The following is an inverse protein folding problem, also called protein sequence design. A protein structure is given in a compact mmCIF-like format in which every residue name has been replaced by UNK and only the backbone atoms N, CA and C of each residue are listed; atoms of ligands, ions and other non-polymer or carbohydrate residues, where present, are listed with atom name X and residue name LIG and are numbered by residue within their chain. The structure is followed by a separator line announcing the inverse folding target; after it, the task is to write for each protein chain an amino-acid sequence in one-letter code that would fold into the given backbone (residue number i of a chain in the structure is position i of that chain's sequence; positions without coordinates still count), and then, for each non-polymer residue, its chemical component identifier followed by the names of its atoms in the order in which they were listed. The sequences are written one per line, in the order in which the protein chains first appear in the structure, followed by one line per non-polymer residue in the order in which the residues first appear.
data_IF_450017932206
#
_entry.id   IF_450017932206
#
_cell.length_a   1.000
_cell.length_b   1.000
_cell.length_c   1.000
_cell.angle_alpha   90.00
_cell.angle_beta   90.00
_cell.angle_gamma   90.00
#
_symmetry.space_group_name_H-M   'P 1'
#
loop_
_entity.id
_entity.type
_entity.pdbx_description
1 polymer ?
#
# COMPACT_ATOMS: atom_id res chain seq x y z
N UNK A 1 25.59 37.86 -36.00
CA UNK A 1 25.75 37.42 -34.43
C UNK A 1 24.62 36.74 -34.27
N UNK A 2 25.11 35.27 -33.93
CA UNK A 2 23.90 33.80 -33.86
C UNK A 2 22.66 34.34 -32.47
N UNK A 3 21.80 34.59 -32.61
CA UNK A 3 20.74 34.01 -31.22
C UNK A 3 20.63 32.52 -31.25
N UNK A 4 21.27 31.50 -30.96
CA UNK A 4 21.12 29.65 -30.62
C UNK A 4 20.50 29.73 -29.46
N UNK A 5 19.13 29.85 -29.94
CA UNK A 5 17.85 29.55 -29.34
C UNK A 5 18.62 28.09 -28.85
N UNK A 6 18.74 27.55 -27.84
CA UNK A 6 18.97 25.98 -27.15
C UNK A 6 17.57 25.64 -27.41
N UNK A 7 16.72 25.01 -28.25
CA UNK A 7 15.76 24.16 -28.30
C UNK A 7 16.50 22.97 -27.31
N UNK A 8 16.44 22.66 -26.26
CA UNK A 8 16.47 21.34 -25.34
C UNK A 8 15.68 20.28 -25.68
N UNK A 9 15.89 19.92 -26.73
CA UNK A 9 15.43 18.33 -27.42
C UNK A 9 15.59 17.76 -26.64
N UNK A 10 14.11 17.58 -25.70
CA UNK A 10 13.94 16.39 -24.72
C UNK A 10 14.02 15.15 -25.42
N UNK A 11 15.07 14.46 -24.90
CA UNK A 11 15.56 13.12 -25.82
C UNK A 11 14.01 12.28 -25.22
N UNK A 12 12.94 11.54 -25.94
CA UNK A 12 12.01 10.71 -25.89
C UNK A 12 12.51 9.76 -24.95
N UNK A 13 12.01 10.00 -23.70
CA UNK A 13 12.14 9.00 -22.40
C UNK A 13 11.63 7.53 -23.11
N UNK A 14 12.56 6.80 -22.66
CA UNK A 14 12.28 5.07 -23.36
C UNK A 14 11.01 4.28 -22.53
N UNK A 15 10.80 3.15 -23.52
CA UNK A 15 9.53 2.50 -23.01
C UNK A 15 9.95 2.30 -21.47
N UNK A 16 10.82 1.82 -21.46
CA UNK A 16 12.04 1.12 -20.03
C UNK A 16 12.18 2.30 -18.87
N UNK A 17 12.46 3.37 -18.98
CA UNK A 17 12.30 4.61 -18.41
C UNK A 17 11.25 4.90 -17.65
N UNK A 18 9.64 4.92 -18.74
CA UNK A 18 8.56 5.08 -18.42
C UNK A 18 7.80 3.68 -17.45
N UNK A 19 8.20 2.56 -17.70
CA UNK A 19 8.00 1.71 -17.05
C UNK A 19 8.24 1.57 -15.51
N UNK A 20 9.78 1.84 -15.25
CA UNK A 20 10.19 1.88 -13.68
C UNK A 20 9.70 3.25 -13.19
N UNK A 21 9.48 4.09 -13.88
CA UNK A 21 8.98 5.14 -13.44
C UNK A 21 7.49 5.05 -13.03
N UNK A 22 6.86 4.42 -13.66
CA UNK A 22 5.90 4.02 -13.55
C UNK A 22 5.36 3.00 -12.55
N UNK A 23 6.09 2.04 -12.34
CA UNK A 23 6.04 1.27 -10.82
C UNK A 23 6.65 1.99 -9.62
N UNK A 24 7.61 3.12 -9.79
CA UNK A 24 7.45 3.98 -8.70
C UNK A 24 6.44 5.10 -8.03
N UNK A 25 5.93 5.51 -9.27
CA UNK A 25 4.43 6.26 -8.68
C UNK A 25 3.43 5.31 -8.32
N UNK A 26 3.36 3.84 -8.82
CA UNK A 26 2.15 2.80 -8.50
C UNK A 26 2.42 2.59 -7.07
N UNK A 27 3.60 2.29 -6.12
CA UNK A 27 4.36 2.38 -5.25
C UNK A 27 4.19 3.08 -4.18
N UNK A 28 4.65 4.52 -4.29
CA UNK A 28 3.99 5.70 -3.65
C UNK A 28 2.61 5.88 -3.93
N UNK A 29 1.64 5.82 -4.80
CA UNK A 29 0.22 5.48 -4.68
C UNK A 29 -0.27 4.93 -3.22
N UNK A 30 0.23 3.60 -3.83
CA UNK A 30 -0.15 2.51 -2.35
C UNK A 30 0.40 2.79 -1.16
N UNK A 31 1.36 3.52 -1.26
CA UNK A 31 1.95 4.03 0.55
C UNK A 31 0.79 4.87 0.59
N UNK A 32 1.14 6.11 0.10
CA UNK A 32 0.40 7.50 0.46
C UNK A 32 -1.41 6.77 0.41
N UNK A 33 -2.04 5.75 0.01
CA UNK A 33 -3.47 4.95 0.51
C UNK A 33 -3.25 4.72 1.54
N UNK A 34 -2.49 4.06 1.52
CA UNK A 34 -2.29 3.73 3.30
C UNK A 34 -2.35 4.47 4.18
N UNK A 35 -1.41 5.11 4.24
CA UNK A 35 -0.84 6.40 5.44
C UNK A 35 -2.54 6.99 5.31
N UNK A 36 -3.68 7.22 3.95
CA UNK A 36 -4.95 7.95 4.47
C UNK A 36 -5.54 6.87 5.25
N UNK A 37 -5.60 5.51 5.13
CA UNK A 37 -6.40 4.82 5.75
C UNK A 37 -6.07 4.72 7.12
N UNK A 38 -4.41 4.65 7.59
CA UNK A 38 -3.94 4.50 8.68
C UNK A 38 -4.38 5.93 9.33
N UNK A 39 -4.40 6.55 8.89
CA UNK A 39 -4.73 8.18 9.51
C UNK A 39 -6.14 8.67 10.01
N UNK A 40 -7.01 7.76 8.97
CA UNK A 40 -8.49 7.37 9.07
C UNK A 40 -8.83 6.89 10.45
N UNK A 41 -7.94 5.74 10.45
CA UNK A 41 -8.11 4.51 11.39
C UNK A 41 -8.07 5.20 12.52
N UNK A 42 -6.58 5.60 12.45
CA UNK A 42 -6.18 6.79 14.36
C UNK A 42 -7.45 7.55 14.77
N UNK A 43 -8.19 8.49 14.04
CA UNK A 43 -8.82 9.37 14.13
C UNK A 43 -10.06 8.72 14.56
N UNK A 44 -10.60 7.50 14.11
CA UNK A 44 -12.01 6.90 14.24
C UNK A 44 -11.64 5.53 15.42
N UNK A 45 -10.35 5.58 15.87
CA UNK A 45 -10.04 4.69 16.73
C UNK A 45 -9.77 5.52 18.01
N UNK A 46 -9.76 7.18 18.32
CA UNK A 46 -9.26 7.89 19.21
C UNK A 46 -10.25 8.42 19.86
N UNK A 47 -10.46 7.55 21.36
CA UNK A 47 -11.62 7.99 22.25
C UNK A 47 -11.30 9.50 22.88
N UNK A 48 -10.54 9.91 22.67
CA UNK A 48 -9.97 11.07 23.30
C UNK A 48 -11.23 12.33 22.97
N UNK A 49 -11.18 11.71 20.68
CA UNK A 49 -12.11 12.76 19.83
C UNK A 49 -13.46 12.43 20.14
N UNK A 50 -14.27 11.42 20.50
CA UNK A 50 -15.08 11.62 20.81
C UNK A 50 -16.06 11.82 21.77
N UNK A 51 -14.99 12.33 22.47
CA UNK A 51 -15.59 12.98 23.68
C UNK A 51 -16.17 14.29 23.90
N UNK A 52 -17.07 14.99 23.21
CA UNK A 52 -18.18 15.99 22.88
C UNK A 52 -18.19 16.48 24.35
N UNK A 53 -17.48 16.93 25.11
CA UNK A 53 -17.74 17.98 26.28
C UNK A 53 -18.80 19.24 25.77
N UNK A 54 -20.07 18.80 25.93
CA UNK A 54 -20.72 20.11 25.50
C UNK A 54 -21.19 20.22 26.92
N UNK A 55 -20.45 21.40 27.24
CA UNK A 55 -20.95 22.33 28.18
C UNK A 55 -21.58 23.98 27.03
N UNK A 56 -22.48 23.14 27.16
CA UNK A 56 -24.04 24.23 26.92
C UNK A 56 -24.01 24.84 28.15
N UNK A 57 -23.98 25.49 28.59
CA UNK A 57 -24.56 26.16 29.51
C UNK A 57 -25.80 25.81 30.03
N UNK A 58 -26.10 25.45 31.14
CA UNK A 58 -27.37 25.37 31.61
C UNK A 58 -28.15 26.82 32.54
N UNK A 59 -28.55 27.73 32.05
CA UNK A 59 -28.83 29.25 33.16
C UNK A 59 -29.47 28.54 33.93
N UNK A 60 -29.50 28.28 34.92
CA UNK A 60 -30.44 28.47 36.21
C UNK A 60 -29.49 29.55 37.51
N UNK A 61 -29.41 30.47 37.55
CA UNK A 61 -29.47 31.51 38.49
C UNK A 61 -28.38 31.35 39.80
N UNK A 62 -27.07 32.21 39.62
CA UNK A 62 -27.21 33.38 40.58
C UNK A 62 -25.58 33.91 40.65
N UNK A 63 -25.70 35.24 40.33
CA UNK A 63 -24.67 35.97 41.33
C UNK A 63 -23.21 36.24 40.47
N UNK A 64 -22.66 37.95 40.64
CA UNK A 64 -21.48 38.29 40.17
C UNK A 64 -21.07 38.59 39.00
N UNK A 65 -21.62 39.62 38.22
CA UNK A 65 -20.86 41.41 38.69
C UNK A 65 -19.67 41.06 37.82
N UNK A 66 -19.75 42.09 36.22
CA UNK A 66 -19.12 43.36 35.72
C UNK A 66 -18.24 42.54 34.30
N UNK A 67 -18.25 43.45 33.01
CA UNK A 67 -18.85 44.71 32.80
C UNK A 67 -18.39 44.68 31.80
N UNK A 68 -18.95 45.40 30.61
CA UNK A 68 -18.53 46.32 29.30
C UNK A 68 -17.91 45.37 28.10
N UNK A 69 -18.31 45.58 27.20
CA UNK A 69 -19.18 46.82 25.93
C UNK A 69 -18.63 46.83 24.79
N UNK A 70 -19.18 46.40 23.55
CA UNK A 70 -19.05 46.76 22.47
C UNK A 70 -17.79 46.75 21.56
N UNK A 71 -17.83 46.31 20.26
CA UNK A 71 -17.74 46.65 19.52
C UNK A 71 -17.38 45.68 17.79
N UNK A 72 -18.13 46.13 17.49
CA UNK A 72 -18.25 45.41 16.01
C UNK A 72 -16.63 45.41 14.69
N UNK A 73 -16.84 44.45 13.79
CA UNK A 73 -16.23 44.70 12.68
C UNK A 73 -15.03 44.69 12.05
N UNK A 74 -14.82 44.04 11.40
CA UNK A 74 -13.25 44.35 10.58
C UNK A 74 -12.05 44.54 11.46
N UNK A 75 -10.89 43.65 10.42
CA UNK A 75 -9.69 44.27 9.95
C UNK A 75 -8.12 43.80 10.98
N UNK A 76 -7.79 42.42 10.37
CA UNK A 76 -6.56 42.28 11.00
C UNK A 76 -5.99 43.36 12.08
N UNK A 77 -5.76 41.69 12.66
CA UNK A 77 -4.47 41.98 13.87
C UNK A 77 -4.22 39.93 14.00
N UNK A 78 -3.07 39.82 14.24
CA UNK A 78 -2.24 38.84 14.37
C UNK A 78 -2.58 38.25 16.12
N UNK A 79 -3.24 37.20 15.75
CA UNK A 79 -3.54 36.28 17.09
C UNK A 79 -2.83 34.92 16.85
N UNK A 80 -1.88 35.01 17.26
CA UNK A 80 -0.89 33.90 17.65
C UNK A 80 -1.57 32.52 17.92
N UNK A 81 -2.27 32.01 17.38
CA UNK A 81 -2.83 30.48 17.16
C UNK A 81 -2.64 29.95 16.26
N UNK A 82 -1.46 29.64 16.30
CA UNK A 82 -0.82 29.02 15.23
C UNK A 82 -0.98 27.40 15.14
N UNK A 83 -2.15 26.63 14.77
CA UNK A 83 -2.44 25.38 14.45
C UNK A 83 -3.23 25.26 12.88
N UNK A 84 -2.61 25.68 12.12
CA UNK A 84 -2.82 25.73 10.60
C UNK A 84 -2.88 24.00 10.23
N UNK A 85 -3.94 23.30 10.05
CA UNK A 85 -4.34 22.10 10.05
C UNK A 85 -3.94 21.62 8.62
N UNK A 86 -2.68 21.21 8.55
CA UNK A 86 -2.03 20.53 7.70
C UNK A 86 -1.78 19.04 8.39
N UNK A 87 -3.09 18.43 8.87
CA UNK A 87 -3.07 17.12 9.08
C UNK A 87 -2.34 16.40 8.04
N UNK A 88 -1.77 14.93 8.90
CA UNK A 88 -1.50 14.03 8.71
C UNK A 88 -2.38 13.48 7.45
N UNK A 89 -3.37 13.21 7.96
CA UNK A 89 -4.17 12.83 6.60
C UNK A 89 -4.60 13.64 5.50
N UNK A 90 -4.18 15.20 5.60
CA UNK A 90 -4.80 16.14 4.69
C UNK A 90 -3.03 15.59 3.83
N UNK A 91 -1.74 15.29 3.98
CA UNK A 91 -0.98 15.16 3.52
C UNK A 91 -0.76 13.66 2.81
N UNK A 92 -0.93 13.21 3.17
CA UNK A 92 -1.17 11.84 2.86
C UNK A 92 -2.49 11.39 1.70
N UNK A 93 -3.82 12.39 1.56
CA UNK A 93 -4.45 12.94 0.67
C UNK A 93 -3.59 13.69 -0.73
N UNK A 94 -2.79 14.64 -0.18
CA UNK A 94 -2.14 15.60 -1.34
C UNK A 94 -0.78 14.39 -2.03
N UNK A 95 -0.22 13.59 -0.85
CA UNK A 95 0.45 12.94 -2.00
C UNK A 95 0.01 11.71 -2.58
N UNK A 96 -1.56 10.97 -2.40
CA UNK A 96 -1.95 10.34 -3.49
C UNK A 96 -1.99 11.00 -4.45
N UNK A 97 -3.07 11.93 -4.59
CA UNK A 97 -3.19 12.76 -5.55
C UNK A 97 -2.07 12.96 -6.85
N UNK A 98 -0.94 13.14 -5.83
CA UNK A 98 0.00 14.00 -7.08
C UNK A 98 0.55 12.25 -7.51
N UNK A 99 0.87 11.96 -6.64
CA UNK A 99 1.60 9.71 -7.23
C UNK A 99 0.21 9.55 -7.82
N UNK A 100 -0.92 9.39 -7.92
CA UNK A 100 -2.15 9.04 -9.58
C UNK A 100 -1.82 9.87 -10.66
N UNK A 101 -1.88 11.37 -10.02
CA UNK A 101 -1.15 12.21 -11.12
C UNK A 101 -0.39 11.51 -12.29
N UNK A 102 0.71 11.71 -11.53
CA UNK A 102 2.29 11.36 -12.32
C UNK A 102 2.09 9.90 -13.02
N UNK A 103 1.63 8.78 -12.29
CA UNK A 103 1.11 7.74 -13.12
C UNK A 103 0.37 7.82 -14.07
N UNK A 104 -0.23 8.67 -14.55
CA UNK A 104 -1.44 8.70 -15.43
C UNK A 104 -0.58 9.59 -16.42
N UNK A 105 -0.11 10.69 -16.27
CA UNK A 105 0.91 10.78 -16.98
C UNK A 105 2.27 9.64 -17.56
N UNK A 106 2.67 9.07 -16.89
CA UNK A 106 3.28 8.18 -17.23
C UNK A 106 2.70 7.24 -18.30
N UNK A 107 1.16 6.45 -17.77
CA UNK A 107 0.55 6.06 -18.66
C UNK A 107 0.32 6.45 -20.40
N UNK A 108 -0.27 7.53 -19.77
CA UNK A 108 -0.77 8.41 -21.28
C UNK A 108 0.89 8.90 -22.32
N UNK A 109 1.98 8.11 -21.79
CA UNK A 109 3.48 8.88 -22.50
C UNK A 109 3.68 7.15 -23.23
N UNK A 110 3.36 5.98 -22.35
CA UNK A 110 3.58 4.81 -23.00
C UNK A 110 3.07 4.41 -24.60
N UNK A 111 2.16 4.47 -25.31
CA UNK A 111 1.62 4.12 -26.07
C UNK A 111 2.40 5.49 -27.10
N UNK A 112 2.54 6.58 -27.01
CA UNK A 112 3.65 7.70 -27.82
C UNK A 112 4.86 7.11 -27.60
N UNK A 113 5.54 6.50 -26.76
CA UNK A 113 6.90 5.92 -26.51
C UNK A 113 7.05 4.44 -27.27
N UNK A 114 6.07 3.85 -27.83
CA UNK A 114 5.89 2.62 -28.61
C UNK A 114 6.20 3.35 -30.04
N UNK A 115 5.29 4.10 -30.69
CA UNK A 115 5.81 4.81 -31.91
C UNK A 115 6.81 5.60 -32.28
N UNK A 116 7.72 5.49 -31.42
CA UNK A 116 9.16 6.00 -31.45
C UNK A 116 10.14 4.83 -31.26
N UNK A 117 9.21 3.49 -31.28
CA UNK A 117 10.07 2.10 -31.08
C UNK A 117 9.58 1.46 -32.27
N UNK A 118 8.85 1.46 -32.90
CA UNK A 118 8.34 0.60 -33.79
C UNK A 118 9.84 0.50 -35.17
N UNK A 119 10.60 1.17 -34.87
CA UNK A 119 11.97 1.03 -35.62
C UNK A 119 12.83 0.26 -35.17
N UNK A 120 12.52 -0.09 -33.67
CA UNK A 120 13.89 -1.06 -33.08
C UNK A 120 13.11 -2.11 -32.57
N UNK A 121 12.47 -3.11 -33.41
CA UNK A 121 12.37 -4.07 -33.24
C UNK A 121 13.20 -5.28 -32.90
N UNK A 122 13.53 -6.06 -31.81
CA UNK A 122 14.52 -6.75 -31.21
C UNK A 122 14.82 -7.43 -31.96
N UNK A 123 15.80 -8.03 -31.68
CA UNK A 123 16.99 -9.33 -32.20
C UNK A 123 16.41 -10.81 -31.90
N UNK A 124 16.15 -11.60 -32.62
CA UNK A 124 15.91 -13.04 -32.29
C UNK A 124 16.52 -13.91 -30.97
N UNK A 125 17.73 -13.14 -31.00
CA UNK A 125 18.23 -13.36 -29.78
C UNK A 125 18.03 -13.68 -28.67
N UNK A 126 16.79 -12.57 -28.15
CA UNK A 126 16.72 -12.11 -27.15
C UNK A 126 15.25 -13.19 -26.21
N UNK A 127 14.69 -13.29 -27.87
CA UNK A 127 13.66 -13.87 -27.65
C UNK A 127 14.05 -15.52 -26.71
N UNK A 128 14.94 -16.17 -27.33
CA UNK A 128 15.29 -17.61 -27.18
C UNK A 128 16.11 -17.97 -25.90
N UNK A 129 16.26 -16.60 -25.27
CA UNK A 129 16.67 -16.69 -23.91
C UNK A 129 15.54 -16.10 -23.36
N UNK A 130 14.61 -16.26 -23.42
CA UNK A 130 13.70 -15.73 -22.32
C UNK A 130 12.82 -16.88 -22.67
N UNK A 131 12.65 -17.79 -23.77
CA UNK A 131 12.50 -19.45 -23.13
C UNK A 131 13.08 -20.31 -22.63
N UNK A 132 14.47 -20.44 -23.18
CA UNK A 132 15.67 -20.79 -21.90
C UNK A 132 15.13 -20.25 -19.95
N UNK A 133 14.73 -19.45 -20.41
CA UNK A 133 14.69 -18.87 -18.62
C UNK A 133 13.78 -19.26 -18.14
N UNK A 134 12.52 -19.37 -19.09
CA UNK A 134 11.14 -19.70 -18.63
C UNK A 134 10.91 -21.27 -18.20
N UNK A 135 11.95 -22.26 -19.72
CA UNK A 135 11.66 -23.37 -18.78
C UNK A 135 12.52 -24.00 -17.91
N UNK A 136 13.43 -23.02 -17.52
CA UNK A 136 13.95 -23.31 -16.14
C UNK A 136 13.36 -22.79 -15.10
N UNK A 137 13.06 -21.83 -15.31
CA UNK A 137 11.83 -21.65 -14.09
C UNK A 137 10.77 -22.74 -14.00
N UNK A 138 9.97 -22.71 -14.77
CA UNK A 138 9.03 -24.31 -14.19
C UNK A 138 9.49 -25.25 -14.18
N UNK A 139 10.98 -25.72 -14.35
CA UNK A 139 11.49 -26.89 -14.02
C UNK A 139 11.93 -26.82 -12.83
N UNK A 140 12.04 -25.74 -12.19
CA UNK A 140 12.61 -25.75 -10.71
C UNK A 140 11.17 -25.31 -9.78
N UNK A 141 10.19 -24.70 -10.26
CA UNK A 141 8.83 -24.54 -9.61
C UNK A 141 8.24 -26.13 -9.45
N UNK A 142 8.91 -27.48 -10.83
CA UNK A 142 8.04 -28.80 -10.34
C UNK A 142 9.15 -29.45 -8.95
N UNK A 143 10.38 -29.17 -9.21
CA UNK A 143 10.80 -29.66 -8.70
C UNK A 143 11.11 -29.25 -6.78
N UNK A 144 10.51 -28.10 -6.59
CA UNK A 144 10.20 -27.37 -5.04
C UNK A 144 9.02 -28.13 -4.48
N UNK A 145 7.95 -27.99 -5.73
CA UNK A 145 6.73 -28.97 -5.70
C UNK A 145 6.67 -30.50 -4.91
N UNK A 146 7.54 -30.62 -5.72
CA UNK A 146 7.66 -32.34 -5.88
C UNK A 146 8.29 -32.53 -4.06
N UNK A 147 8.79 -31.63 -3.98
CA UNK A 147 10.05 -31.70 -3.00
C UNK A 147 8.81 -31.70 -1.30
N UNK A 148 8.34 -30.29 -1.72
CA UNK A 148 6.97 -30.22 -1.23
C UNK A 148 5.96 -31.54 -0.51
N UNK A 149 5.60 -31.90 -1.52
CA UNK A 149 5.21 -33.04 -1.44
C UNK A 149 5.33 -33.97 -0.75
N UNK A 150 6.00 -34.66 -1.22
CA UNK A 150 7.44 -35.40 -0.77
C UNK A 150 7.61 -35.27 1.36
N UNK A 151 7.92 -33.95 1.47
CA UNK A 151 7.60 -33.78 3.04
C UNK A 151 6.40 -34.02 3.95
N UNK A 152 5.35 -33.58 2.73
CA UNK A 152 3.97 -33.88 3.78
C UNK A 152 3.28 -35.02 3.60
N UNK A 153 3.76 -35.81 2.38
CA UNK A 153 3.90 -37.45 2.24
C UNK A 153 4.33 -38.38 3.85
N UNK A 154 5.86 -37.63 4.18
CA UNK A 154 6.45 -37.91 5.13
C UNK A 154 5.63 -37.95 6.48
N UNK A 155 5.12 -36.54 7.01
CA UNK A 155 4.43 -36.53 7.53
C UNK A 155 3.04 -37.23 8.39
N UNK A 156 1.93 -37.24 6.70
CA UNK A 156 1.05 -38.10 6.65
C UNK A 156 1.35 -39.47 7.34
N UNK A 157 2.33 -39.96 6.76
CA UNK A 157 2.55 -41.40 7.32
C UNK A 157 3.36 -41.52 8.54
N UNK A 158 4.12 -40.50 9.39
CA UNK A 158 4.10 -40.77 10.88
C UNK A 158 2.97 -40.42 11.37
N UNK A 159 2.20 -39.82 11.47
CA UNK A 159 0.49 -39.49 11.97
C UNK A 159 -0.17 -40.76 11.79
N UNK A 160 -0.29 -41.13 10.76
CA UNK A 160 -1.00 -42.86 10.38
C UNK A 160 0.13 -43.91 11.36
N UNK A 161 0.56 -43.41 11.26
CA UNK A 161 1.86 -44.83 12.24
C UNK A 161 1.59 -44.58 13.77
N UNK A 162 1.64 -43.28 14.12
CA UNK A 162 1.21 -43.16 15.85
C UNK A 162 -0.41 -43.59 15.88
N UNK A 163 -1.07 -43.78 14.65
CA UNK A 163 -2.41 -43.78 15.46
C UNK A 163 -2.59 -44.73 15.33
N UNK A 164 -1.97 -46.12 14.70
CA UNK A 164 -2.08 -47.16 14.55
C UNK A 164 -1.39 -47.47 15.81
N UNK A 165 -0.99 -47.21 16.43
CA UNK A 165 0.27 -47.58 17.51
C UNK A 165 -0.79 -47.22 18.49
N UNK A 166 -1.67 -46.22 18.44
CA UNK A 166 -2.51 -45.55 19.63
C UNK A 166 -4.23 -46.89 19.51
N UNK A 167 -4.63 -46.82 18.29
CA UNK A 167 -5.40 -48.42 18.14
C UNK A 167 -4.87 -49.50 18.86
N UNK A 168 -3.48 -49.51 18.60
CA UNK A 168 -2.78 -51.21 19.43
C UNK A 168 -3.37 -51.08 21.03
N UNK A 169 -2.75 -49.83 21.31
CA UNK A 169 -2.90 -50.18 22.92
C UNK A 169 -4.40 -50.02 23.03
N UNK A 170 -5.16 -48.69 22.79
CA UNK A 170 -6.46 -49.15 23.06
C UNK A 170 -7.41 -50.12 23.23
N UNK A 171 -6.70 -51.28 22.16
CA UNK A 171 -7.06 -52.40 21.93
C UNK A 171 -6.32 -53.53 23.05
N UNK A 172 -5.38 -53.25 23.40
CA UNK A 172 -4.99 -53.86 24.75
C UNK A 172 -5.33 -53.79 25.78
N UNK A 173 -6.31 -52.34 25.90
CA UNK A 173 -6.85 -51.97 27.10
C UNK A 173 -8.62 -52.64 27.07
N UNK A 174 -9.10 -53.02 25.45
CA UNK A 174 -10.33 -53.19 25.53
C UNK A 174 -10.34 -54.67 25.67
N UNK A 175 -9.74 -55.49 25.39
CA UNK A 175 -9.60 -57.09 25.59
C UNK A 175 -10.28 -57.64 27.00
N UNK A 176 -11.01 -58.27 26.90
CA UNK A 176 -12.35 -58.26 28.11
C UNK A 176 -11.30 -59.46 29.01
N UNK A 177 -10.98 -59.13 30.37
CA UNK A 177 -10.16 -60.04 31.23
C UNK A 177 -10.91 -61.39 31.41
N UNK A 178 -10.99 -62.00 31.24
CA UNK A 178 -11.71 -63.13 31.29
C UNK A 178 -11.81 -63.65 32.52
N UNK A 179 -12.45 -63.21 33.25
CA UNK A 179 -13.01 -63.52 34.90
C UNK A 179 -12.68 -64.96 34.72
#
# INVERSE_FOLDING_TARGET
MEDTSMSEVALPRTTQELAMEGQKHLEETIQAAFQILSSMNDELCNPSLWSTTTTTSSSSNADAVLDSAHHLDGGATAGVGGGTGNGALDEARFRYKNSVAALREVLSAIPNSQKAKEFEIGSPADQAEVEKLEESCQSKKGILQGLELAKKNTYLKLLIDQLRDLITDISTWQSPCSI
#
